data_IF_309019473077
#
_entry.id   IF_309019473077
#
_cell.length_a   1.000
_cell.length_b   1.000
_cell.length_c   1.000
_cell.angle_alpha   90.00
_cell.angle_beta   90.00
_cell.angle_gamma   90.00
#
_symmetry.space_group_name_H-M   'P 1'
#
loop_
_entity.id
_entity.type
_entity.pdbx_description
1 polymer ?
#
# COMPACT_ATOMS: atom_id res chain seq x y z
N UNK A 1 -6.13 -21.64 -5.88
CA UNK A 1 -5.26 -20.95 -5.54
C UNK A 1 -4.32 -20.99 -5.86
N UNK A 2 -2.93 -22.39 -6.87
CA UNK A 2 -2.29 -21.75 -7.72
C UNK A 2 -2.39 -20.35 -8.67
N UNK A 3 -3.29 -20.48 -9.19
CA UNK A 3 -4.09 -19.68 -10.15
C UNK A 3 -3.38 -18.30 -9.67
N UNK A 4 -3.87 -17.72 -8.45
CA UNK A 4 -3.76 -16.47 -7.93
C UNK A 4 -2.50 -16.42 -7.47
N UNK A 5 -1.83 -16.89 -7.18
CA UNK A 5 -0.47 -17.17 -6.80
C UNK A 5 0.31 -16.54 -8.11
N UNK A 6 0.24 -17.30 -9.43
CA UNK A 6 1.12 -17.20 -10.73
C UNK A 6 0.50 -15.99 -10.91
N UNK A 7 -0.94 -15.22 -10.99
CA UNK A 7 -1.32 -13.84 -11.11
C UNK A 7 -0.74 -13.20 -10.27
N UNK A 8 -0.72 -13.09 -9.09
CA UNK A 8 0.84 -12.03 -8.18
C UNK A 8 1.75 -12.04 -8.73
N UNK A 9 2.49 -13.33 -8.92
CA UNK A 9 3.89 -13.59 -9.51
C UNK A 9 4.41 -12.84 -10.85
N UNK A 10 3.10 -12.92 -12.00
CA UNK A 10 2.96 -12.50 -13.33
C UNK A 10 2.82 -11.01 -13.65
N UNK A 11 2.15 -10.27 -11.62
CA UNK A 11 2.53 -8.72 -11.87
C UNK A 11 3.97 -8.67 -11.35
N UNK A 12 4.43 -7.73 -12.43
CA UNK A 12 5.73 -7.20 -11.78
C UNK A 12 5.74 -6.23 -11.47
N UNK A 13 6.26 -6.47 -10.05
CA UNK A 13 6.27 -5.70 -8.98
C UNK A 13 6.71 -3.93 -9.37
N UNK A 14 7.61 -4.10 -10.75
CA UNK A 14 8.14 -2.78 -10.52
C UNK A 14 7.06 -1.96 -11.74
N UNK A 15 6.32 -2.77 -12.78
CA UNK A 15 5.12 -2.05 -13.35
C UNK A 15 4.20 -1.51 -12.35
N UNK A 16 3.69 -2.59 -11.37
CA UNK A 16 3.01 -1.52 -10.52
C UNK A 16 3.52 -0.57 -9.88
N UNK A 17 5.03 -0.59 -9.14
CA UNK A 17 5.52 0.65 -8.52
C UNK A 17 5.03 1.66 -9.45
N UNK A 18 5.81 1.61 -10.69
CA UNK A 18 5.66 2.64 -11.80
C UNK A 18 4.31 3.47 -12.06
N UNK A 19 2.98 2.56 -12.14
CA UNK A 19 1.99 2.59 -11.86
C UNK A 19 1.48 3.72 -11.03
N UNK A 20 2.06 3.37 -9.54
CA UNK A 20 1.28 4.01 -8.46
C UNK A 20 2.58 5.12 -8.47
N UNK A 21 3.55 5.24 -8.82
CA UNK A 21 4.35 6.69 -9.07
C UNK A 21 3.41 7.98 -10.38
N UNK A 22 3.09 7.16 -11.27
CA UNK A 22 2.49 7.62 -11.95
C UNK A 22 0.98 8.24 -11.52
N UNK A 23 0.40 8.12 -10.62
CA UNK A 23 -0.80 8.08 -9.85
C UNK A 23 -0.71 9.45 -8.81
N UNK A 24 0.73 9.55 -8.70
CA UNK A 24 0.98 10.03 -7.01
C UNK A 24 1.05 11.58 -8.20
N UNK A 25 1.76 11.56 -8.87
CA UNK A 25 2.41 12.63 -10.00
C UNK A 25 1.46 13.52 -10.72
N UNK A 26 0.74 12.52 -11.09
CA UNK A 26 -1.16 12.74 -11.53
C UNK A 26 -2.01 13.86 -10.26
N UNK A 27 -1.72 12.70 -9.13
CA UNK A 27 -2.83 13.57 -7.97
C UNK A 27 -2.38 15.01 -7.52
N UNK A 28 -0.79 15.26 -8.04
CA UNK A 28 0.08 16.35 -7.75
C UNK A 28 -0.47 17.43 -8.73
N UNK A 29 -0.83 17.39 -10.22
CA UNK A 29 -1.38 18.37 -10.36
C UNK A 29 -3.03 18.64 -10.15
N UNK A 30 -3.61 18.32 -9.49
CA UNK A 30 -4.73 18.49 -9.09
C UNK A 30 -5.12 19.16 -7.79
N UNK A 31 -6.50 20.03 -7.55
CA UNK A 31 -6.38 20.51 -6.38
C UNK A 31 -6.42 19.57 -5.03
N UNK A 32 -5.44 20.15 -4.13
CA UNK A 32 -5.00 19.39 -2.68
C UNK A 32 -6.01 18.70 -2.25
N UNK A 33 -7.75 18.96 -1.77
CA UNK A 33 -8.30 18.72 -1.59
C UNK A 33 -9.30 17.30 -2.42
N UNK A 34 -8.75 17.38 -3.31
CA UNK A 34 -8.80 16.04 -4.98
C UNK A 34 -7.57 15.23 -4.94
N UNK A 35 -6.69 15.90 -4.18
CA UNK A 35 -5.85 14.61 -4.27
C UNK A 35 -5.83 14.00 -3.05
N UNK A 36 -6.27 14.60 -1.92
CA UNK A 36 -6.01 13.41 -0.78
C UNK A 36 -7.23 12.45 -1.02
N UNK A 37 -8.24 12.40 -2.08
CA UNK A 37 -9.02 10.92 -2.12
C UNK A 37 -8.46 10.11 -3.61
N UNK A 38 -7.44 10.81 -4.27
CA UNK A 38 -6.39 9.94 -5.36
C UNK A 38 -5.47 9.28 -4.27
N UNK A 39 -4.88 10.11 -3.26
CA UNK A 39 -3.58 9.21 -2.15
C UNK A 39 -4.43 8.16 -1.54
N UNK A 40 -5.24 8.33 -0.97
CA UNK A 40 -5.86 7.50 -0.34
C UNK A 40 -6.68 6.31 -0.91
N UNK A 41 -8.00 6.27 -1.68
CA UNK A 41 -8.60 5.85 -2.12
C UNK A 41 -7.73 5.19 -3.25
N UNK A 42 -6.94 5.84 -4.56
CA UNK A 42 -6.31 5.23 -5.42
C UNK A 42 -4.57 4.73 -5.58
N UNK A 43 -4.39 5.27 -4.13
CA UNK A 43 -2.97 4.97 -3.88
C UNK A 43 -2.48 3.72 -2.40
N UNK A 44 -3.31 4.23 -1.29
CA UNK A 44 -3.19 3.76 -0.25
C UNK A 44 -3.41 2.33 -0.01
N UNK A 45 -5.05 2.40 -0.36
CA UNK A 45 -5.43 1.50 -0.45
C UNK A 45 -5.46 0.34 -1.45
N UNK A 46 -5.30 0.40 -2.66
CA UNK A 46 -4.89 -0.52 -3.71
C UNK A 46 -3.43 -0.96 -3.51
N UNK A 47 -2.51 -0.14 -3.03
CA UNK A 47 -1.26 -0.96 -2.71
C UNK A 47 -1.32 -1.79 -1.53
N UNK A 48 -1.95 -1.28 -0.49
CA UNK A 48 -2.41 -1.81 0.96
C UNK A 48 -2.80 -3.38 0.16
N UNK A 49 -4.04 -3.23 -0.51
CA UNK A 49 -4.71 -4.58 -0.64
C UNK A 49 -3.31 -5.31 -1.79
N UNK A 50 -2.80 -4.88 -2.99
CA UNK A 50 -2.04 -5.66 -3.89
C UNK A 50 -0.80 -6.47 -2.82
N UNK A 51 -0.02 -5.29 -1.85
CA UNK A 51 0.88 -6.01 -1.02
C UNK A 51 0.71 -7.42 0.62
N UNK A 52 -0.89 -6.81 0.82
CA UNK A 52 -1.48 -7.92 1.24
C UNK A 52 -1.58 -9.27 0.64
N UNK A 53 -1.97 -9.34 -0.87
CA UNK A 53 -2.13 -10.60 -1.07
C UNK A 53 -1.01 -10.95 -2.04
N UNK A 54 -0.05 -10.63 -2.26
CA UNK A 54 1.62 -10.52 -2.46
C UNK A 54 2.09 -11.31 -1.22
N UNK A 55 2.14 -10.96 -0.16
CA UNK A 55 2.44 -11.45 0.98
C UNK A 55 2.24 -12.80 1.24
N UNK A 56 0.74 -13.12 1.22
CA UNK A 56 0.13 -14.19 1.39
C UNK A 56 0.35 -15.81 0.48
N UNK A 57 0.29 -15.28 -0.70
CA UNK A 57 0.52 -16.08 -1.89
C UNK A 57 1.19 -15.82 -2.72
N UNK A 58 2.54 -14.87 -3.07
CA UNK A 58 3.61 -14.62 -3.56
C UNK A 58 5.15 -14.78 -3.16
N UNK A 59 5.13 -14.45 -1.89
CA UNK A 59 6.41 -14.39 -1.38
C UNK A 59 6.75 -15.89 -0.20
N UNK A 60 6.00 -17.38 -0.43
CA UNK A 60 5.94 -18.40 0.08
C UNK A 60 6.50 -18.29 1.61
N UNK A 61 5.51 -18.54 2.18
CA UNK A 61 5.71 -18.29 4.15
C UNK A 61 6.95 -19.18 4.74
N UNK A 62 7.70 -19.67 4.14
CA UNK A 62 8.80 -20.68 4.71
C UNK A 62 10.44 -19.72 5.13
N UNK A 63 10.10 -18.70 4.54
CA UNK A 63 11.93 -18.02 5.18
C UNK A 63 11.67 -16.55 5.68
N UNK A 64 10.59 -16.70 6.43
CA UNK A 64 10.61 -15.21 6.61
C UNK A 64 11.16 -14.91 8.68
N UNK A 65 11.87 -14.11 8.40
CA UNK A 65 12.54 -13.63 10.04
C UNK A 65 11.00 -13.21 10.87
N UNK A 66 11.50 -13.79 11.95
CA UNK A 66 10.04 -12.64 12.67
C UNK A 66 9.63 -11.66 13.12
N UNK A 67 11.06 -10.83 12.44
CA UNK A 67 11.28 -9.33 12.63
C UNK A 67 10.63 -8.99 11.58
N UNK A 68 10.62 -9.44 10.18
CA UNK A 68 9.73 -9.32 8.96
C UNK A 68 7.96 -9.41 9.54
N UNK A 69 8.12 -10.26 10.13
CA UNK A 69 6.51 -10.70 10.39
C UNK A 69 5.88 -9.75 10.88
N UNK A 70 6.66 -9.12 11.84
CA UNK A 70 5.62 -8.29 13.07
C UNK A 70 5.38 -6.93 12.17
N UNK A 71 6.37 -6.47 11.39
CA UNK A 71 6.49 -5.37 10.98
C UNK A 71 5.98 -5.25 9.84
N UNK A 72 5.80 -6.59 9.06
CA UNK A 72 4.23 -6.84 8.30
C UNK A 72 2.99 -6.85 8.63
N UNK A 73 2.67 -8.11 9.50
CA UNK A 73 1.52 -7.67 10.06
C UNK A 73 1.09 -5.85 11.12
N UNK A 74 1.94 -5.44 10.89
CA UNK A 74 1.29 -4.36 11.57
C UNK A 74 1.33 -3.19 10.80
N UNK A 75 2.42 -3.59 9.08
CA UNK A 75 1.99 -2.13 8.30
C UNK A 75 1.31 -2.90 7.31
N UNK A 76 0.78 -3.66 6.61
CA UNK A 76 0.60 -4.40 5.41
C UNK A 76 -0.90 -3.99 5.56
N UNK A 77 -1.08 -4.33 6.79
CA UNK A 77 -3.05 -5.02 6.52
C UNK A 77 -3.82 -4.02 7.28
N UNK A 78 -3.02 -3.20 8.17
CA UNK A 78 -3.95 -1.89 9.12
C UNK A 78 -3.59 -0.49 8.67
N UNK A 79 -2.27 0.01 8.91
CA UNK A 79 -2.14 1.29 8.51
C UNK A 79 -2.84 2.05 7.54
N UNK A 80 -2.91 1.21 6.24
CA UNK A 80 -3.45 1.84 5.06
C UNK A 80 -5.02 1.86 5.01
N UNK A 81 -5.45 0.69 5.58
CA UNK A 81 -7.05 0.39 5.93
C UNK A 81 -7.26 1.56 7.09
N UNK A 82 -6.58 1.86 7.52
CA UNK A 82 -6.70 2.58 9.23
C UNK A 82 -6.59 4.03 8.81
N UNK A 83 -5.85 4.33 7.82
CA UNK A 83 -5.97 5.36 7.18
C UNK A 83 -7.10 5.97 6.13
N UNK A 84 -7.57 5.00 5.39
CA UNK A 84 -8.69 5.02 4.52
C UNK A 84 -9.95 5.36 5.46
N UNK A 85 -10.26 4.46 6.43
CA UNK A 85 -11.23 4.42 7.72
C UNK A 85 -11.35 5.61 8.11
N UNK A 86 -10.22 6.10 8.60
CA UNK A 86 -10.12 7.68 9.23
C UNK A 86 -10.51 8.56 7.69
N UNK A 87 -9.85 8.79 6.94
CA UNK A 87 -10.38 9.92 6.07
C UNK A 87 -11.87 9.57 5.35
N UNK A 88 -12.30 8.25 5.25
CA UNK A 88 -13.68 8.43 4.93
C UNK A 88 -14.65 8.82 6.01
N UNK A 89 -14.62 8.30 7.48
CA UNK A 89 -14.87 8.51 9.12
C UNK A 89 -14.87 10.67 8.96
N UNK A 90 -14.22 11.16 8.18
CA UNK A 90 -13.96 12.78 8.30
C UNK A 90 -14.58 13.27 7.59
N UNK A 91 -14.53 12.47 6.20
CA UNK A 91 -15.43 13.24 4.87
C UNK A 91 -16.80 12.84 5.91
N UNK A 92 -17.38 12.02 6.43
CA UNK A 92 -18.72 11.50 6.39
C UNK A 92 -19.06 12.38 7.89
N UNK A 93 -18.19 12.83 8.75
CA UNK A 93 -18.62 14.02 10.11
C UNK A 93 -18.38 14.98 9.40
N UNK A 94 -17.40 15.59 8.56
CA UNK A 94 -17.19 16.85 8.24
C UNK A 94 -16.29 17.54 8.84
N UNK A 95 -15.32 16.19 9.50
CA UNK A 95 -14.39 16.73 10.01
C UNK A 95 -12.51 16.53 9.53
N UNK A 96 -12.43 17.95 9.31
CA UNK A 96 -10.96 18.12 8.39
C UNK A 96 -10.21 17.71 9.12
N UNK A 97 -10.11 17.45 10.61
CA UNK A 97 -8.46 16.88 11.87
C UNK A 97 -8.62 15.21 11.14
N UNK A 98 -9.92 14.48 10.80
CA UNK A 98 -10.05 13.01 10.54
C UNK A 98 -9.12 12.95 9.21
N UNK A 99 -9.87 13.66 8.07
CA UNK A 99 -9.27 13.65 6.96
C UNK A 99 -7.98 13.66 7.06
N UNK A 100 -7.40 15.00 7.62
CA UNK A 100 -5.86 15.05 7.68
C UNK A 100 -5.19 13.79 8.10
N UNK A 101 -5.98 13.32 9.49
CA UNK A 101 -5.01 12.08 10.49
C UNK A 101 -5.04 10.95 9.12
N UNK A 102 -6.18 10.89 8.32
CA UNK A 102 -6.56 9.87 7.85
C UNK A 102 -5.28 9.92 6.15
N UNK A 103 -5.37 11.03 5.68
CA UNK A 103 -4.25 11.19 4.60
C UNK A 103 -2.94 11.17 4.94
N UNK A 104 -2.91 11.96 6.39
CA UNK A 104 -1.35 11.68 6.55
C UNK A 104 -0.70 9.71 6.62
N UNK A 105 -1.92 9.01 7.68
CA UNK A 105 -1.81 7.55 7.99
C UNK A 105 -1.19 6.92 6.23
N UNK A 106 -2.34 7.36 5.51
CA UNK A 106 -2.22 6.79 4.26
C UNK A 106 -0.83 7.18 3.38
N UNK A 107 -0.23 8.21 3.49
CA UNK A 107 1.12 8.65 2.98
C UNK A 107 2.36 7.80 3.23
N UNK A 108 2.19 7.58 5.00
CA UNK A 108 3.13 6.61 5.66
C UNK A 108 2.98 5.24 5.61
N UNK A 109 1.86 4.54 5.19
CA UNK A 109 0.89 3.36 4.77
C UNK A 109 1.72 2.83 3.20
N UNK A 110 1.88 4.08 2.39
CA UNK A 110 2.19 4.36 1.20
C UNK A 110 4.11 4.16 1.52
N UNK A 111 4.89 4.92 1.81
CA UNK A 111 6.75 5.11 2.46
C UNK A 111 6.64 3.58 2.96
N UNK A 112 6.09 3.14 3.73
CA UNK A 112 6.12 1.60 4.50
C UNK A 112 5.87 0.22 2.96
N UNK A 113 4.99 0.86 2.75
CA UNK A 113 5.19 -0.49 1.52
C UNK A 113 5.82 -0.77 0.39
N UNK A 114 6.54 0.83 0.19
CA UNK A 114 7.30 1.18 -1.02
C UNK A 114 8.72 0.25 -0.73
N UNK A 115 8.93 0.68 0.73
CA UNK A 115 9.93 -0.14 1.66
C UNK A 115 10.04 -1.67 1.56
N UNK A 116 9.31 -2.33 1.91
CA UNK A 116 9.00 -3.66 1.28
C UNK A 116 9.35 -4.15 0.07
N UNK A 117 8.24 -3.33 -0.55
CA UNK A 117 8.63 -3.86 -2.18
C UNK A 117 9.99 -3.72 -2.60
N UNK A 118 10.73 -2.74 -2.01
CA UNK A 118 11.61 -2.23 -2.59
C UNK A 118 12.90 -3.27 -1.83
N UNK A 119 12.52 -3.58 -0.66
CA UNK A 119 13.35 -4.65 0.11
C UNK A 119 13.57 -6.18 -0.96
N UNK A 120 12.03 -6.68 -1.53
CA UNK A 120 11.87 -7.55 -1.79
C UNK A 120 12.50 -7.69 -3.17
N UNK A 121 12.35 -6.22 -4.66
CA UNK A 121 13.08 -6.48 -5.19
C UNK A 121 14.34 -6.45 -5.42
N UNK A 122 15.28 -6.19 -3.80
CA UNK A 122 16.86 -5.92 -4.21
C UNK A 122 17.19 -7.05 -3.27
N UNK A 123 16.89 -7.49 -2.28
CA UNK A 123 17.26 -8.61 -1.52
C UNK A 123 16.47 -10.16 -2.11
N UNK A 124 15.42 -9.80 -3.11
CA UNK A 124 15.02 -11.49 -3.17
C UNK A 124 15.32 -11.99 -4.64
N UNK A 125 15.22 -11.07 -5.65
CA UNK A 125 15.52 -11.05 -6.88
C UNK A 125 16.65 -11.90 -7.46
N UNK A 126 17.09 -12.29 -6.59
CA UNK A 126 18.91 -13.33 -7.02
C UNK A 126 18.89 -14.24 -6.02
N UNK A 127 17.86 -14.93 -5.89
CA UNK A 127 18.45 -16.66 -5.16
C UNK A 127 17.54 -17.86 -6.17
#
# INVERSE_FOLDING_TARGET
MDELKVFFRSLDASVVYLSLILVMLLAIKFKLARTSYLVVGLCSIPLSFYCFFYWIYGAGGDRWAPAIIVIEALAFAQLGWLGGGLFLLGVMLRKNYLEMLGLWASIGSIAAHGIFLGSILFFWDGS
#
